data_IF_923967464873
#
_entry.id   IF_923967464873
#
_cell.length_a   1.000
_cell.length_b   1.000
_cell.length_c   1.000
_cell.angle_alpha   90.00
_cell.angle_beta   90.00
_cell.angle_gamma   90.00
#
_symmetry.space_group_name_H-M   'P 1'
#
loop_
_entity.id
_entity.type
_entity.pdbx_description
1 polymer ?
#
# COMPACT_ATOMS: atom_id res chain seq x y z
N UNK A 1 13.42 5.43 -7.36
CA UNK A 1 13.81 6.65 -6.44
C UNK A 1 12.63 6.24 -5.44
N UNK A 2 13.40 6.46 -4.06
CA UNK A 2 12.71 6.36 -2.70
C UNK A 2 11.48 7.52 -2.78
N UNK A 3 9.87 6.99 -2.83
CA UNK A 3 9.59 8.53 -2.41
C UNK A 3 9.42 8.61 -1.33
N UNK A 4 9.92 9.77 -0.69
CA UNK A 4 10.39 10.73 0.84
C UNK A 4 9.18 10.69 1.62
N UNK A 5 8.29 11.71 0.21
CA UNK A 5 6.95 12.11 1.07
C UNK A 5 5.93 10.95 1.68
N UNK A 6 5.66 10.42 0.63
CA UNK A 6 4.96 8.95 0.52
C UNK A 6 5.24 8.08 1.93
N UNK A 7 6.79 7.91 2.37
CA UNK A 7 7.25 7.35 3.61
C UNK A 7 6.82 8.32 4.51
N UNK A 8 7.21 9.59 4.82
CA UNK A 8 6.97 10.70 5.78
C UNK A 8 5.38 10.89 6.35
N UNK A 9 4.34 10.88 4.89
CA UNK A 9 2.74 10.97 5.18
C UNK A 9 2.77 9.33 6.00
N UNK A 10 3.22 8.31 5.95
CA UNK A 10 2.73 6.79 6.07
C UNK A 10 2.91 6.57 7.77
N UNK A 11 4.25 7.39 8.18
CA UNK A 11 4.63 7.72 9.63
C UNK A 11 3.90 8.48 10.15
N UNK A 12 3.44 9.53 9.36
CA UNK A 12 2.48 10.51 10.47
C UNK A 12 1.29 9.92 10.70
N UNK A 13 0.45 8.98 9.65
CA UNK A 13 -0.49 8.70 9.22
C UNK A 13 -0.75 7.29 10.70
N UNK A 14 0.13 6.39 10.66
CA UNK A 14 0.17 5.41 11.46
C UNK A 14 0.59 5.83 13.03
N UNK A 15 0.73 6.87 13.10
CA UNK A 15 1.29 7.35 14.39
C UNK A 15 3.35 6.46 14.55
N UNK A 16 3.68 5.81 13.63
CA UNK A 16 4.97 5.18 14.02
C UNK A 16 6.59 6.20 13.96
N UNK A 17 7.48 5.70 15.03
CA UNK A 17 8.78 6.31 15.07
C UNK A 17 9.39 5.36 13.63
N UNK A 18 10.24 6.63 12.77
CA UNK A 18 11.45 5.98 11.91
C UNK A 18 12.17 5.35 12.33
N UNK A 19 12.39 4.85 13.59
CA UNK A 19 13.07 3.16 13.85
C UNK A 19 12.82 2.12 13.97
N UNK A 20 11.31 2.26 14.60
CA UNK A 20 10.46 1.72 14.04
C UNK A 20 9.78 0.75 13.13
N UNK A 21 9.43 1.37 12.17
CA UNK A 21 8.32 1.40 10.70
C UNK A 21 9.95 0.97 9.68
N UNK A 22 9.23 -0.72 9.42
CA UNK A 22 9.98 -0.67 8.15
C UNK A 22 9.32 -0.39 6.89
N UNK A 23 9.59 0.01 5.90
CA UNK A 23 9.01 0.15 4.11
C UNK A 23 9.70 -1.46 3.10
N UNK A 24 8.67 -2.22 3.76
CA UNK A 24 8.78 -3.70 2.90
C UNK A 24 8.66 -3.18 1.29
N UNK A 25 7.79 -2.50 0.95
CA UNK A 25 7.43 -2.18 -0.63
C UNK A 25 6.57 -1.41 -0.66
N UNK A 26 7.19 -0.81 -1.62
CA UNK A 26 6.41 0.56 -2.42
C UNK A 26 6.03 0.17 -4.03
N UNK A 27 5.13 0.35 -4.62
CA UNK A 27 4.68 0.08 -5.61
C UNK A 27 3.33 0.37 -6.10
N UNK A 28 2.73 -0.28 -7.22
CA UNK A 28 1.19 -0.45 -7.64
C UNK A 28 0.41 -1.13 -7.18
N UNK A 29 -0.88 -0.71 -6.90
CA UNK A 29 -1.66 -1.27 -5.88
C UNK A 29 -2.82 -1.39 -7.49
N UNK A 30 -3.11 -2.12 -7.58
CA UNK A 30 -4.88 -2.71 -8.97
C UNK A 30 -5.86 -2.60 -7.77
N UNK A 31 -6.70 -2.22 -7.96
CA UNK A 31 -7.98 -2.30 -7.53
C UNK A 31 -9.17 -2.14 -8.08
N UNK A 32 -10.64 -2.71 -7.57
CA UNK A 32 -11.82 -2.50 -8.15
C UNK A 32 -12.77 -1.81 -7.14
N UNK A 33 -13.61 -1.13 -7.35
CA UNK A 33 -14.54 -0.61 -6.16
C UNK A 33 -15.66 -1.82 -6.36
N UNK A 34 -15.71 -2.10 -4.92
CA UNK A 34 -16.95 -3.64 -4.88
C UNK A 34 -18.38 -2.70 -5.95
N UNK A 35 -18.71 -1.78 -5.67
CA UNK A 35 -19.88 -0.94 -6.01
C UNK A 35 -19.81 -0.45 -7.59
N UNK A 36 -19.03 -0.66 -8.23
CA UNK A 36 -18.65 -0.55 -9.72
C UNK A 36 -19.39 -1.86 -10.05
N UNK A 37 -20.59 -2.07 -10.84
CA UNK A 37 -21.26 -2.99 -10.71
C UNK A 37 -20.76 -4.17 -12.38
N UNK A 38 -18.97 -3.99 -12.14
CA UNK A 38 -18.61 -5.23 -13.47
C UNK A 38 -17.66 -6.26 -12.36
N UNK A 39 -18.49 -6.26 -11.35
CA UNK A 39 -17.90 -7.68 -10.65
C UNK A 39 -19.41 -8.72 -11.22
N UNK A 40 -19.92 -8.60 -12.42
CA UNK A 40 -21.00 -9.59 -12.26
C UNK A 40 -20.01 -10.25 -13.30
N UNK A 41 -20.52 -11.64 -13.31
CA UNK A 41 -19.42 -12.96 -14.17
C UNK A 41 -19.54 -12.76 -15.65
N UNK A 42 -18.84 -12.57 -16.59
CA UNK A 42 -18.15 -12.44 -17.88
C UNK A 42 -17.92 -11.50 -18.48
N UNK A 43 -17.96 -10.27 -17.56
CA UNK A 43 -17.50 -9.00 -18.24
C UNK A 43 -15.58 -8.92 -17.27
N UNK A 44 -14.88 -8.14 -18.69
CA UNK A 44 -13.83 -8.05 -18.23
C UNK A 44 -14.20 -6.72 -16.92
N UNK A 45 -13.01 -6.88 -15.98
CA UNK A 45 -13.15 -6.51 -14.48
C UNK A 45 -11.96 -5.38 -15.12
N UNK A 46 -12.67 -3.53 -15.15
CA UNK A 46 -11.86 -2.39 -14.91
C UNK A 46 -11.03 -2.41 -13.14
N UNK A 47 -10.15 -2.36 -13.48
CA UNK A 47 -9.07 -2.30 -12.45
C UNK A 47 -8.47 -0.83 -12.67
N UNK A 48 -8.13 0.23 -11.48
CA UNK A 48 -7.82 1.38 -11.03
C UNK A 48 -6.29 0.99 -9.99
N UNK A 49 -5.20 1.78 -11.03
CA UNK A 49 -3.88 1.44 -10.29
C UNK A 49 -3.61 3.00 -9.02
N UNK A 50 -3.63 2.80 -7.86
CA UNK A 50 -2.75 3.58 -7.00
C UNK A 50 -1.52 3.47 -6.24
N UNK A 51 -1.09 4.06 -5.98
CA UNK A 51 0.38 4.15 -5.28
C UNK A 51 0.03 3.60 -4.21
N UNK A 52 0.71 2.10 -3.89
CA UNK A 52 0.70 1.37 -2.34
C UNK A 52 1.82 1.02 -1.62
N UNK A 53 1.87 1.56 -0.47
CA UNK A 53 3.58 1.05 0.26
C UNK A 53 2.71 0.18 1.38
N UNK A 54 3.76 -1.30 1.70
CA UNK A 54 3.85 -1.94 2.75
C UNK A 54 4.70 -1.50 3.38
N UNK A 55 4.14 -1.52 5.04
CA UNK A 55 5.17 -0.64 6.28
C UNK A 55 5.09 -2.25 7.29
N UNK A 56 5.23 -2.57 8.13
CA UNK A 56 5.46 -3.18 9.26
C UNK A 56 6.24 -2.72 10.35
N UNK A 57 5.25 -2.79 11.79
CA UNK A 57 5.97 -2.33 12.65
C UNK A 57 6.69 -3.47 13.92
N UNK A 58 7.88 -3.22 13.74
CA UNK A 58 9.13 -3.81 15.30
C UNK A 58 10.13 -4.40 14.36
N UNK A 59 10.44 -5.52 15.12
CA UNK A 59 11.89 -6.23 14.36
C UNK A 59 11.73 -7.02 13.59
N UNK A 60 12.02 -7.50 11.93
CA UNK A 60 12.04 -8.83 11.48
C UNK A 60 12.55 -10.13 12.32
N UNK A 61 11.15 -10.70 12.26
CA UNK A 61 11.94 -11.84 13.11
C UNK A 61 12.95 -13.21 12.72
N UNK A 62 13.31 -12.50 11.63
CA UNK A 62 14.23 -13.45 10.72
C UNK A 62 15.09 -12.46 9.65
N UNK A 63 16.40 -12.47 10.98
CA UNK A 63 17.56 -12.03 10.45
C UNK A 63 18.83 -12.91 10.80
#
# INVERSE_FOLDING_TARGET
MINIKLRKMALDILEWNHDEARFVMEGKLLYTNPTDNNWRRGRTIKLNTINALLVTNGKVPFS
#
